data_IF_750538660936
#
_entry.id   IF_750538660936
#
_cell.length_a   1.000
_cell.length_b   1.000
_cell.length_c   1.000
_cell.angle_alpha   90.00
_cell.angle_beta   90.00
_cell.angle_gamma   90.00
#
_symmetry.space_group_name_H-M   'P 1'
#
loop_
_entity.id
_entity.type
_entity.pdbx_description
1 polymer ?
#
# COMPACT_ATOMS: atom_id res chain seq x y z
N UNK A 1 60.00 -5.81 -10.21
CA UNK A 1 59.23 -5.91 -8.52
C UNK A 1 58.55 -4.07 -8.23
N UNK A 2 57.64 -4.36 -7.88
CA UNK A 2 56.32 -3.92 -7.77
C UNK A 2 56.04 -1.94 -7.35
N UNK A 3 55.23 -1.35 -8.46
CA UNK A 3 54.62 -0.20 -7.54
C UNK A 3 53.65 -0.34 -6.71
N UNK A 4 53.42 0.16 -5.50
CA UNK A 4 52.39 0.00 -4.68
C UNK A 4 51.63 1.29 -4.42
N UNK A 5 50.59 2.00 -5.77
CA UNK A 5 49.72 2.93 -5.66
C UNK A 5 48.54 2.97 -4.72
N UNK A 6 48.52 3.85 -3.69
CA UNK A 6 47.50 3.46 -2.88
C UNK A 6 46.48 4.73 -3.15
N UNK A 7 45.39 4.03 -3.50
CA UNK A 7 44.09 4.82 -3.74
C UNK A 7 43.36 5.02 -2.69
N UNK A 8 43.38 6.80 -2.30
CA UNK A 8 42.27 6.90 -1.24
C UNK A 8 40.74 6.89 -1.51
N UNK A 9 39.89 6.13 -0.92
CA UNK A 9 38.84 6.01 -1.20
C UNK A 9 38.00 7.23 -1.01
N UNK A 10 37.55 8.04 -2.05
CA UNK A 10 36.74 9.02 -2.22
C UNK A 10 35.65 8.98 -1.18
N UNK A 11 34.90 9.24 -0.31
CA UNK A 11 33.67 9.07 0.63
C UNK A 11 32.91 10.34 -0.31
N UNK A 12 31.58 9.89 -0.82
CA UNK A 12 30.88 10.62 -1.76
C UNK A 12 30.15 11.14 -0.50
N UNK A 13 29.71 12.63 -0.92
CA UNK A 13 28.76 13.33 -0.14
C UNK A 13 27.56 12.94 -0.01
N UNK A 14 26.97 12.70 1.03
CA UNK A 14 25.35 12.25 1.09
C UNK A 14 24.20 13.13 0.07
N UNK A 15 24.49 14.16 -0.61
CA UNK A 15 23.74 14.38 -1.61
C UNK A 15 23.77 13.94 -2.72
N UNK A 16 24.92 13.05 -3.11
CA UNK A 16 25.38 12.23 -4.36
C UNK A 16 24.96 10.94 -3.93
N UNK A 17 24.41 10.41 -2.66
CA UNK A 17 24.06 9.06 -2.17
C UNK A 17 22.41 9.76 -2.44
N UNK A 18 21.91 10.31 -2.24
CA UNK A 18 20.34 10.75 -2.28
C UNK A 18 20.10 10.33 -3.67
N UNK A 19 20.66 11.15 -4.58
CA UNK A 19 20.13 10.88 -6.22
C UNK A 19 20.40 10.05 -6.41
N UNK A 20 21.97 8.90 -6.41
CA UNK A 20 21.67 7.34 -6.88
C UNK A 20 20.68 6.55 -6.55
N UNK A 21 20.27 7.03 -5.40
CA UNK A 21 19.20 6.01 -4.58
C UNK A 21 17.52 6.60 -5.40
N UNK A 22 17.57 8.02 -5.68
CA UNK A 22 16.51 7.97 -6.14
C UNK A 22 16.43 7.73 -7.87
N UNK A 23 17.65 7.29 -8.74
CA UNK A 23 17.95 7.16 -9.81
C UNK A 23 17.98 5.18 -9.21
N UNK A 24 18.33 4.80 -9.12
CA UNK A 24 18.01 3.47 -8.36
C UNK A 24 16.27 3.28 -8.31
N UNK A 25 15.84 3.71 -7.82
CA UNK A 25 14.34 3.72 -7.82
C UNK A 25 13.54 3.92 -8.63
N UNK A 26 14.14 4.90 -9.69
CA UNK A 26 13.48 5.01 -11.20
C UNK A 26 14.07 4.34 -12.31
N UNK A 27 15.28 3.78 -11.96
CA UNK A 27 15.28 2.45 -12.81
C UNK A 27 14.66 0.93 -12.34
N UNK A 28 14.83 0.49 -10.92
CA UNK A 28 13.94 -0.73 -10.89
C UNK A 28 12.94 -0.56 -11.59
N UNK A 29 11.96 0.57 -11.56
CA UNK A 29 10.26 0.94 -11.93
C UNK A 29 10.46 0.92 -13.71
N UNK A 30 11.68 0.97 -14.13
CA UNK A 30 12.19 1.15 -15.53
C UNK A 30 12.08 -0.97 -16.19
N UNK A 31 12.56 -1.40 -15.19
CA UNK A 31 13.28 -2.70 -15.50
C UNK A 31 12.03 -3.55 -15.43
N UNK A 32 10.89 -3.22 -14.50
CA UNK A 32 10.01 -4.67 -14.32
C UNK A 32 8.50 -3.85 -15.42
N UNK A 33 8.89 -2.72 -16.12
CA UNK A 33 7.71 -2.15 -16.88
C UNK A 33 7.48 -2.57 -18.49
N UNK A 34 7.90 -4.00 -18.47
CA UNK A 34 7.97 -4.44 -20.09
C UNK A 34 6.68 -5.29 -20.12
N UNK A 35 5.65 -5.16 -19.54
CA UNK A 35 4.13 -5.31 -20.26
C UNK A 35 2.87 -4.51 -20.32
N UNK A 36 2.90 -3.58 -21.59
CA UNK A 36 1.50 -2.67 -21.75
C UNK A 36 1.46 -1.52 -20.06
N UNK A 37 2.21 -0.34 -20.09
CA UNK A 37 1.67 0.56 -19.18
C UNK A 37 1.08 -0.03 -17.61
N UNK A 38 1.67 -0.38 -16.40
CA UNK A 38 1.17 0.27 -15.43
C UNK A 38 0.77 1.90 -15.42
N UNK A 39 0.15 2.07 -15.09
CA UNK A 39 -0.56 3.79 -14.67
C UNK A 39 0.59 4.07 -13.87
N UNK A 40 1.19 5.28 -13.57
CA UNK A 40 1.86 6.57 -13.06
C UNK A 40 0.95 6.47 -11.54
N UNK A 41 1.05 5.35 -10.58
CA UNK A 41 0.29 5.95 -9.59
C UNK A 41 1.00 6.68 -7.99
N UNK A 42 0.43 7.49 -7.59
CA UNK A 42 0.85 7.97 -6.70
C UNK A 42 0.13 8.24 -5.44
N UNK A 43 0.65 8.65 -3.64
CA UNK A 43 -0.09 8.42 -2.70
C UNK A 43 -1.28 10.05 -2.63
N UNK A 44 -2.18 9.82 -2.54
CA UNK A 44 -3.46 10.21 -2.85
C UNK A 44 -4.76 10.19 -3.73
N UNK A 45 -3.74 9.19 -4.84
CA UNK A 45 -4.60 9.01 -6.01
C UNK A 45 -5.88 8.51 -5.67
N UNK A 46 -6.85 8.74 -6.11
CA UNK A 46 -8.48 8.19 -5.73
C UNK A 46 -8.69 7.39 -7.34
N UNK A 47 -9.30 5.28 -6.42
CA UNK A 47 -8.90 5.05 -8.20
C UNK A 47 -10.40 3.71 -7.95
N UNK A 48 -10.47 3.55 -8.79
CA UNK A 48 -12.50 2.68 -9.22
C UNK A 48 -11.39 1.32 -9.15
N UNK A 49 -12.58 0.36 -9.12
CA UNK A 49 -12.63 -1.08 -8.88
C UNK A 49 -13.94 -1.74 -9.48
N UNK A 50 -13.69 -2.38 -10.20
CA UNK A 50 -14.88 -2.93 -10.98
C UNK A 50 -15.26 -4.03 -9.90
N UNK A 51 -17.19 -3.41 -9.43
CA UNK A 51 -17.58 -4.45 -8.96
C UNK A 51 -18.74 -6.05 -9.86
N UNK A 52 -19.26 -5.01 -11.31
CA UNK A 52 -19.77 -5.69 -11.78
C UNK A 52 -19.59 -4.95 -13.26
N UNK A 53 -20.21 -5.20 -14.15
CA UNK A 53 -20.51 -4.55 -15.55
C UNK A 53 -20.93 -2.89 -15.55
N UNK A 54 -21.85 -2.68 -14.46
CA UNK A 54 -22.71 -1.71 -14.12
C UNK A 54 -22.10 -0.85 -12.85
N UNK A 55 -21.08 -1.31 -11.75
CA UNK A 55 -21.10 -0.99 -10.43
C UNK A 55 -19.65 -0.89 -10.40
N UNK A 56 -19.11 0.08 -9.97
CA UNK A 56 -17.69 0.30 -9.17
C UNK A 56 -17.53 1.21 -8.12
N UNK A 57 -16.35 0.67 -7.01
CA UNK A 57 -16.23 1.14 -6.01
C UNK A 57 -15.12 2.00 -6.12
N UNK A 58 -14.70 2.44 -5.17
CA UNK A 58 -13.47 3.78 -4.71
C UNK A 58 -12.76 3.22 -3.86
N UNK A 59 -11.55 3.05 -3.92
CA UNK A 59 -10.54 3.46 -2.77
C UNK A 59 -9.56 4.78 -3.40
N UNK A 60 -8.45 4.73 -2.36
CA UNK A 60 -7.45 5.79 -2.39
C UNK A 60 -6.30 5.04 -2.00
N UNK A 61 -5.04 5.54 -2.36
CA UNK A 61 -3.67 5.35 -1.90
C UNK A 61 -3.19 6.00 -1.15
N UNK A 62 -3.13 5.22 -0.07
CA UNK A 62 -2.61 6.21 1.36
C UNK A 62 -0.87 6.21 1.98
N UNK A 63 -0.07 5.06 1.26
CA UNK A 63 1.01 5.16 1.38
C UNK A 63 1.88 4.56 0.08
N UNK A 64 2.73 4.28 0.60
CA UNK A 64 3.99 3.33 -0.25
C UNK A 64 5.04 2.75 1.09
N UNK A 65 4.81 1.43 0.46
CA UNK A 65 5.80 0.73 1.28
C UNK A 65 6.96 -0.21 0.13
N UNK A 66 8.23 0.29 -0.68
CA UNK A 66 8.93 -0.36 -1.01
C UNK A 66 8.27 0.17 -2.63
N UNK A 67 8.06 -1.21 -3.13
CA UNK A 67 7.35 -0.95 -4.32
C UNK A 67 6.17 -2.01 -4.40
N UNK A 68 5.36 -2.01 -3.30
CA UNK A 68 3.51 -1.97 -2.79
C UNK A 68 3.10 -0.61 -2.31
N UNK A 69 1.72 -0.33 -2.84
CA UNK A 69 0.81 0.71 -2.44
C UNK A 69 0.09 -0.10 -1.19
N UNK A 70 -0.44 0.93 -0.54
CA UNK A 70 -0.91 0.81 0.29
C UNK A 70 -2.47 1.49 0.41
N UNK A 71 -3.53 0.88 0.30
CA UNK A 71 -4.34 1.10 0.01
C UNK A 71 -5.66 0.96 0.68
N UNK A 72 -6.70 1.51 0.93
CA UNK A 72 -8.13 1.90 1.59
C UNK A 72 -8.69 1.60 0.46
N UNK A 73 -10.75 1.01 0.88
CA UNK A 73 -11.33 1.15 -0.46
C UNK A 73 -12.79 1.34 0.67
N UNK A 74 -13.31 2.57 0.16
CA UNK A 74 -14.76 2.83 0.90
C UNK A 74 -15.73 2.49 0.92
N UNK A 75 -16.32 2.24 1.76
CA UNK A 75 -17.54 1.19 1.69
C UNK A 75 -19.04 1.73 1.35
N UNK A 76 -18.65 2.48 -0.08
CA UNK A 76 -19.50 3.19 -1.25
C UNK A 76 -19.63 2.52 -2.60
N UNK A 77 -20.40 2.25 -3.41
CA UNK A 77 -20.97 1.82 -4.96
C UNK A 77 -21.30 3.24 -5.51
N UNK A 78 -20.90 3.01 -6.88
CA UNK A 78 -21.19 4.22 -8.07
C UNK A 78 -21.81 3.44 -9.37
N UNK A 79 -23.12 3.16 -9.98
CA UNK A 79 -23.31 2.74 -10.99
C UNK A 79 -22.51 3.49 -12.22
N UNK A 80 -23.41 3.14 -13.38
CA UNK A 80 -22.76 3.35 -14.48
C UNK A 80 -22.52 4.16 -14.97
N UNK A 81 -23.77 5.35 -14.65
CA UNK A 81 -24.15 6.92 -15.00
C UNK A 81 -24.03 7.83 -13.68
N UNK A 82 -23.14 7.05 -12.54
CA UNK A 82 -22.52 7.96 -11.48
C UNK A 82 -20.91 8.62 -11.54
N UNK A 83 -20.73 9.36 -11.99
CA UNK A 83 -19.16 10.13 -11.56
C UNK A 83 -18.57 10.10 -10.63
N UNK A 84 -17.97 9.10 -9.54
CA UNK A 84 -17.35 9.14 -8.71
C UNK A 84 -16.25 10.03 -8.27
N UNK A 85 -15.46 10.86 -9.32
CA UNK A 85 -14.78 12.27 -9.01
C UNK A 85 -15.62 13.64 -8.60
N UNK A 86 -17.26 13.40 -8.66
CA UNK A 86 -17.93 14.35 -8.17
C UNK A 86 -18.04 14.55 -6.71
N UNK A 87 -17.56 13.25 -6.02
CA UNK A 87 -17.62 12.48 -4.58
C UNK A 87 -16.85 13.11 -3.90
N UNK A 88 -15.59 12.97 -4.12
CA UNK A 88 -14.05 12.95 -3.65
C UNK A 88 -14.28 13.62 -2.02
N UNK A 89 -14.93 14.53 -1.86
CA UNK A 89 -14.93 15.28 -0.07
C UNK A 89 -16.00 14.47 0.56
N UNK A 90 -16.80 13.45 0.11
CA UNK A 90 -17.68 12.96 1.10
C UNK A 90 -17.09 11.37 1.20
N UNK A 91 -16.15 11.12 0.58
CA UNK A 91 -15.69 9.59 0.64
C UNK A 91 -14.60 9.57 1.74
N UNK A 92 -13.71 10.69 1.87
CA UNK A 92 -12.44 10.72 2.46
C UNK A 92 -12.74 10.19 3.97
N UNK A 93 -14.09 11.20 4.47
CA UNK A 93 -14.81 11.03 5.53
C UNK A 93 -14.87 9.69 6.16
N UNK A 94 -14.91 8.82 5.34
CA UNK A 94 -15.77 7.35 5.80
C UNK A 94 -15.03 6.73 6.46
N UNK A 95 -15.54 5.74 7.33
CA UNK A 95 -14.74 4.47 7.49
C UNK A 95 -14.34 3.68 6.37
N UNK A 96 -13.32 3.51 6.22
CA UNK A 96 -12.62 2.18 5.45
C UNK A 96 -13.27 0.74 5.33
N UNK A 97 -13.68 0.01 4.14
CA UNK A 97 -14.18 -1.05 4.50
C UNK A 97 -12.97 -2.16 4.17
N UNK A 98 -12.38 -1.86 3.71
CA UNK A 98 -10.72 -2.50 3.32
C UNK A 98 -9.61 -1.97 3.30
N UNK A 99 -8.70 -2.28 3.31
CA UNK A 99 -7.15 -1.70 3.29
C UNK A 99 -6.24 -3.11 3.56
N UNK A 100 -4.90 -2.17 2.72
CA UNK A 100 -3.94 -3.53 2.36
C UNK A 100 -2.99 -2.72 1.78
N UNK A 101 -1.54 -3.42 1.54
CA UNK A 101 -0.37 -3.26 1.10
C UNK A 101 -0.42 -4.59 -0.68
N UNK A 102 -0.82 -3.54 -1.65
CA UNK A 102 -0.66 -4.12 -2.80
C UNK A 102 0.07 -3.66 -3.90
N UNK A 103 0.50 -4.92 -4.70
CA UNK A 103 1.17 -4.70 -6.28
C UNK A 103 0.49 -3.96 -6.98
N UNK A 104 1.08 -3.34 -8.00
CA UNK A 104 -0.06 -1.89 -8.52
C UNK A 104 -0.09 -2.67 -9.81
N UNK A 105 -0.16 -4.36 -9.95
CA UNK A 105 -0.75 -4.64 -11.48
C UNK A 105 -2.30 -4.51 -11.86
N UNK A 106 -2.98 -4.00 -11.18
CA UNK A 106 -4.24 -3.78 -11.78
C UNK A 106 -4.21 -1.99 -11.96
N UNK A 107 -3.40 -1.03 -11.30
CA UNK A 107 -3.41 -0.11 -12.52
C UNK A 107 -3.07 -0.13 -13.50
N UNK A 108 -3.96 -0.36 -14.95
CA UNK A 108 -3.52 -0.45 -15.98
C UNK A 108 -4.87 0.08 -16.61
N UNK A 109 -5.22 0.33 -17.92
CA UNK A 109 -6.13 0.69 -18.91
C UNK A 109 -7.08 -0.38 -18.77
N UNK A 110 -8.04 -0.21 -18.30
CA UNK A 110 -9.50 -1.12 -18.44
C UNK A 110 -9.72 -2.01 -17.20
N UNK A 111 -8.52 -2.02 -16.12
CA UNK A 111 -8.62 -2.70 -15.11
C UNK A 111 -8.98 -1.31 -13.71
N UNK A 112 -8.04 -0.66 -13.36
CA UNK A 112 -8.17 0.24 -12.33
C UNK A 112 -8.05 0.80 -12.59
N UNK A 113 -8.91 2.43 -12.67
CA UNK A 113 -8.69 3.45 -12.97
C UNK A 113 -8.68 4.85 -12.07
N UNK A 114 -7.93 5.56 -12.43
CA UNK A 114 -7.41 6.97 -11.31
C UNK A 114 -8.39 7.49 -11.93
N UNK A 115 -9.12 8.28 -10.90
CA UNK A 115 -10.41 9.64 -11.15
C UNK A 115 -10.44 10.78 -10.15
N UNK A 116 -8.86 11.10 -9.68
CA UNK A 116 -8.72 11.82 -9.00
C UNK A 116 -7.52 11.93 -8.03
N UNK A 117 -7.88 13.00 -7.20
CA UNK A 117 -6.13 13.30 -6.33
C UNK A 117 -7.25 13.75 -5.28
N UNK A 118 -6.86 13.07 -3.94
CA UNK A 118 -7.29 14.37 -2.41
C UNK A 118 -6.18 14.18 -1.29
N UNK A 119 -5.81 14.39 -0.81
CA UNK A 119 -5.24 14.39 0.73
C UNK A 119 -5.53 13.11 1.34
N UNK A 120 -4.59 12.22 1.46
CA UNK A 120 -4.28 11.18 2.26
C UNK A 120 -3.96 11.18 3.77
N UNK A 121 -5.09 11.00 4.93
CA UNK A 121 -4.95 10.84 6.07
C UNK A 121 -3.99 10.22 6.66
N UNK A 122 -2.84 9.55 6.19
CA UNK A 122 -1.87 8.70 6.59
C UNK A 122 -1.27 8.70 8.40
N UNK A 123 -1.68 9.78 9.01
CA UNK A 123 -2.22 9.56 10.12
C UNK A 123 -3.31 8.36 10.42
N UNK A 124 -4.39 8.49 10.45
CA UNK A 124 -4.76 7.90 10.56
C UNK A 124 -5.62 6.64 10.14
N UNK A 125 -4.34 6.34 8.79
CA UNK A 125 -5.14 5.06 7.91
C UNK A 125 -3.14 4.16 8.08
N UNK A 126 -2.39 5.09 8.17
CA UNK A 126 -0.94 3.99 7.75
C UNK A 126 -1.01 3.17 9.65
N UNK A 127 -1.14 2.12 9.45
CA UNK A 127 -1.01 0.85 10.23
C UNK A 127 0.53 0.63 10.90
N UNK A 128 1.05 0.24 12.05
CA UNK A 128 2.07 -0.38 12.37
C UNK A 128 2.02 -2.02 11.59
N UNK A 129 3.27 -2.54 11.72
CA UNK A 129 2.82 -3.97 11.47
C UNK A 129 3.81 -4.78 11.89
N UNK A 130 3.05 -6.17 12.48
CA UNK A 130 4.09 -7.27 12.61
C UNK A 130 5.11 -7.73 11.96
N UNK A 131 5.93 -8.20 12.19
CA UNK A 131 6.62 -9.26 11.37
C UNK A 131 8.29 -10.32 11.47
N UNK A 132 8.32 -10.99 11.34
CA UNK A 132 9.01 -12.36 12.04
C UNK A 132 7.87 -13.62 12.65
N UNK A 133 8.63 -14.32 13.34
CA UNK A 133 8.41 -15.50 14.11
C UNK A 133 8.60 -15.92 15.53
N UNK A 134 8.09 -16.35 16.54
CA UNK A 134 8.33 -16.08 17.50
C UNK A 134 9.15 -17.33 18.15
N UNK A 135 9.41 -18.23 17.29
CA UNK A 135 10.29 -19.27 16.99
C UNK A 135 11.83 -19.21 16.50
N UNK A 136 12.08 -17.89 16.02
CA UNK A 136 13.10 -17.35 15.63
C UNK A 136 13.85 -16.17 16.43
N UNK A 137 13.48 -15.24 16.11
CA UNK A 137 14.26 -13.82 17.23
C UNK A 137 13.17 -13.26 17.73
N UNK A 138 11.89 -13.74 18.09
CA UNK A 138 10.17 -13.17 18.42
C UNK A 138 9.71 -12.38 17.22
N UNK A 139 8.75 -11.85 17.44
CA UNK A 139 7.65 -11.02 16.73
C UNK A 139 8.33 -9.17 16.76
N UNK A 140 8.62 -8.91 15.75
CA UNK A 140 9.05 -7.27 15.36
C UNK A 140 7.66 -6.96 14.93
N UNK A 141 8.03 -5.11 15.97
CA UNK A 141 6.51 -4.28 15.23
C UNK A 141 7.43 -3.18 14.46
N UNK A 142 7.05 -2.65 14.02
CA UNK A 142 7.54 -1.71 12.71
C UNK A 142 6.75 -0.33 12.59
N UNK A 143 7.46 0.29 12.19
CA UNK A 143 6.56 1.97 11.96
C UNK A 143 5.94 1.34 10.56
N UNK A 144 4.83 1.82 9.18
CA UNK A 144 4.66 1.89 8.17
C UNK A 144 5.94 1.50 7.44
N UNK A 145 6.58 3.05 7.53
CA UNK A 145 7.74 2.88 6.46
C UNK A 145 8.87 1.97 6.47
N UNK A 146 8.96 1.03 7.74
CA UNK A 146 10.15 -0.07 8.23
C UNK A 146 11.41 0.30 8.83
N UNK A 147 11.23 1.99 9.19
CA UNK A 147 12.21 2.61 9.96
C UNK A 147 12.54 2.83 10.74
N UNK A 148 11.56 2.60 11.58
CA UNK A 148 11.72 2.35 13.65
C UNK A 148 10.66 0.43 13.56
N UNK A 149 12.25 -0.38 14.15
CA UNK A 149 11.94 -1.29 14.40
C UNK A 149 11.98 -1.92 16.36
N UNK A 150 11.26 -2.42 16.98
CA UNK A 150 11.38 -2.73 18.08
C UNK A 150 10.43 -4.09 18.24
N UNK A 151 10.84 -5.05 19.64
CA UNK A 151 10.40 -6.28 19.72
C UNK A 151 8.92 -5.74 20.16
N UNK A 152 7.91 -6.60 19.94
CA UNK A 152 6.80 -6.87 20.26
C UNK A 152 6.42 -7.29 21.64
N UNK A 153 5.37 -6.86 22.58
CA UNK A 153 5.00 -7.63 23.62
C UNK A 153 4.04 -8.86 22.92
N UNK A 154 3.87 -9.78 24.13
CA UNK A 154 3.15 -10.85 23.97
C UNK A 154 1.72 -9.99 23.79
N UNK A 155 1.17 -9.24 23.88
CA UNK A 155 -0.61 -8.54 22.94
C UNK A 155 -0.46 -8.59 21.78
N UNK A 156 0.75 -7.10 21.79
CA UNK A 156 1.12 -6.58 20.25
C UNK A 156 1.30 -7.58 19.36
N UNK A 157 1.54 -8.85 19.81
CA UNK A 157 2.63 -9.85 18.24
C UNK A 157 0.86 -10.78 18.24
N UNK A 158 -0.27 -10.08 18.51
CA UNK A 158 -1.43 -11.16 18.22
C UNK A 158 -2.28 -9.69 18.14
N UNK A 159 -2.58 -8.40 17.99
CA UNK A 159 -3.23 -7.46 17.75
C UNK A 159 -2.54 -6.68 16.73
N UNK A 160 -1.17 -6.35 16.49
CA UNK A 160 -1.01 -5.39 15.50
C UNK A 160 -1.16 -6.61 14.43
N UNK A 161 -1.77 -6.11 12.78
CA UNK A 161 -1.30 -6.89 12.04
C UNK A 161 -0.60 -7.28 11.41
N UNK A 162 -0.05 -8.81 10.95
CA UNK A 162 1.18 -8.95 10.11
C UNK A 162 1.20 -8.05 8.95
N UNK A 163 2.62 -7.81 8.33
CA UNK A 163 3.03 -7.04 7.50
C UNK A 163 2.77 -8.23 6.22
N UNK A 164 1.94 -7.88 5.05
CA UNK A 164 1.44 -8.90 4.05
C UNK A 164 1.42 -8.19 2.85
N UNK A 165 1.96 -8.22 1.84
CA UNK A 165 1.74 -8.14 0.29
C UNK A 165 1.21 -8.64 -0.32
N UNK A 166 -0.19 -8.10 -0.54
CA UNK A 166 -0.88 -9.53 -1.65
C UNK A 166 -1.26 -8.48 -2.91
N UNK A 167 -1.55 -9.59 -4.00
CA UNK A 167 -2.01 -9.40 -5.10
C UNK A 167 -3.42 -8.18 -4.96
N UNK A 168 -3.22 -7.12 -5.64
CA UNK A 168 -4.50 -6.10 -5.70
C UNK A 168 -6.22 -6.90 -6.46
N UNK A 169 -5.77 -8.42 -6.80
CA UNK A 169 -6.93 -9.17 -7.06
C UNK A 169 -7.83 -9.72 -5.41
N UNK A 170 -7.12 -9.76 -4.78
CA UNK A 170 -7.85 -10.09 -3.16
C UNK A 170 -8.85 -9.14 -3.07
N UNK A 171 -8.39 -7.32 -3.09
CA UNK A 171 -9.24 -6.81 -2.75
C UNK A 171 -10.79 -6.22 -3.69
N UNK A 172 -10.57 -6.40 -5.12
CA UNK A 172 -11.21 -6.55 -6.06
C UNK A 172 -12.24 -8.04 -5.72
N UNK A 173 -11.93 -9.02 -5.51
CA UNK A 173 -12.71 -10.34 -5.10
C UNK A 173 -13.67 -10.46 -3.81
N UNK A 174 -13.14 -9.37 -2.39
CA UNK A 174 -13.44 -9.18 -1.42
C UNK A 174 -14.63 -7.82 -1.47
N UNK A 175 -14.57 -7.19 -2.74
CA UNK A 175 -15.54 -5.97 -3.13
C UNK A 175 -16.77 -6.33 -3.60
N UNK A 176 -16.32 -7.20 -4.57
CA UNK A 176 -17.02 -8.42 -5.47
C UNK A 176 -18.36 -9.00 -4.26
N UNK A 177 -17.75 -9.90 -2.78
CA UNK A 177 -18.53 -10.55 -2.20
C UNK A 177 -19.21 -9.60 -1.45
N UNK A 178 -18.38 -8.71 -0.74
CA UNK A 178 -19.34 -7.94 0.32
C UNK A 178 -20.51 -7.21 -0.65
N UNK A 179 -20.81 -7.24 -1.78
CA UNK A 179 -21.59 -7.04 -2.64
C UNK A 179 -22.40 -8.03 -3.47
N UNK A 180 -22.56 -9.40 -2.77
CA UNK A 180 -22.85 -10.14 -3.40
C UNK A 180 -22.41 -10.92 -4.74
N UNK A 181 -21.48 -11.04 -5.16
CA UNK A 181 -21.27 -11.43 -6.23
C UNK A 181 -20.36 -12.50 -5.78
N UNK A 182 -20.74 -13.74 -6.19
CA UNK A 182 -19.27 -14.77 -5.66
C UNK A 182 -19.53 -15.00 -4.03
N UNK A 183 -19.02 -16.17 -3.81
CA UNK A 183 -18.94 -16.66 -2.14
C UNK A 183 -17.69 -15.45 -1.57
N UNK A 184 -18.34 -15.02 0.01
CA UNK A 184 -17.70 -14.28 1.23
C UNK A 184 -16.58 -15.67 1.45
N UNK A 185 -14.92 -15.27 1.30
CA UNK A 185 -13.63 -16.67 1.55
C UNK A 185 -12.96 -16.25 3.09
N UNK A 186 -12.20 -16.65 3.70
CA UNK A 186 -11.99 -16.54 4.79
C UNK A 186 -10.74 -15.83 4.63
N UNK A 187 -10.04 -15.65 3.67
CA UNK A 187 -9.22 -14.43 3.33
C UNK A 187 -9.67 -13.09 3.25
N UNK A 188 -10.83 -13.01 2.74
CA UNK A 188 -11.38 -11.56 3.09
C UNK A 188 -11.56 -11.07 3.89
N UNK A 189 -11.69 -12.09 4.74
CA UNK A 189 -11.17 -11.25 6.79
C UNK A 189 -10.54 -10.64 6.65
N UNK A 190 -9.32 -10.85 5.88
CA UNK A 190 -7.83 -10.51 6.48
C UNK A 190 -7.61 -9.07 6.10
N UNK A 191 -8.59 -9.05 5.03
CA UNK A 191 -8.58 -7.69 4.63
C UNK A 191 -9.33 -7.01 4.41
N UNK A 192 -10.28 -7.00 5.58
CA UNK A 192 -11.19 -5.95 6.71
C UNK A 192 -10.34 -5.27 6.80
N UNK A 193 -10.66 -3.59 6.94
CA UNK A 193 -9.93 -2.84 7.24
C UNK A 193 -10.55 -2.61 9.10
N UNK A 194 -9.54 -2.81 9.93
CA UNK A 194 -9.41 -2.92 11.46
C UNK A 194 -8.66 -1.62 11.39
N UNK A 195 -9.38 -1.12 12.38
CA UNK A 195 -8.65 0.19 13.03
C UNK A 195 -7.92 -0.56 14.05
N UNK A 196 -6.35 0.03 13.82
CA UNK A 196 -5.58 -0.41 14.41
C UNK A 196 -4.57 0.63 14.87
N UNK A 197 -3.41 -0.05 16.11
CA UNK A 197 -2.83 1.48 16.40
C UNK A 197 -1.78 1.75 15.18
N UNK A 198 -2.11 3.05 15.11
CA UNK A 198 -1.58 3.86 14.06
C UNK A 198 0.12 3.64 14.62
N UNK A 199 1.11 4.03 13.13
CA UNK A 199 2.38 3.61 13.51
C UNK A 199 2.84 5.43 13.52
N UNK A 200 2.40 6.22 13.82
CA UNK A 200 2.62 7.56 14.80
C UNK A 200 2.28 7.34 16.60
N UNK A 201 1.18 6.67 16.98
CA UNK A 201 1.18 6.29 18.05
C UNK A 201 1.88 5.35 18.81
N UNK A 202 2.45 4.35 17.78
CA UNK A 202 3.50 3.75 18.25
C UNK A 202 4.40 3.84 18.44
N UNK A 203 5.28 5.25 17.69
CA UNK A 203 6.76 5.18 17.55
C UNK A 203 7.11 6.82 17.74
N UNK A 204 6.31 7.69 18.06
CA UNK A 204 6.11 9.16 18.34
C UNK A 204 6.85 9.05 19.78
#
# INVERSE_FOLDING_TARGET
MHRGQRQRLAIASPVVLERAVEAHHSIGRLLLNNARNVSDVSIGDLFTIPVDDQRRSVGQVVGEYRSALYVIIFDRIFGADQDPSLQLEDLTGSQPLFARLIFDSRFRPGMWEIIGHAAADSERYLSAFTYGAAELDGVKITDFSGSKVRRATGPESKEVPRRAIDSPLILEKAIQAHHGIGRWLPAFEEVRYRPGIASAELFD
#
